data_IF_020782930826
#
_entry.id   IF_020782930826
#
_cell.length_a   1.000
_cell.length_b   1.000
_cell.length_c   1.000
_cell.angle_alpha   90.00
_cell.angle_beta   90.00
_cell.angle_gamma   90.00
#
_symmetry.space_group_name_H-M   'P 1'
#
loop_
_entity.id
_entity.type
_entity.pdbx_description
1 polymer ?
#
# COMPACT_ATOMS: atom_id res chain seq x y z
N UNK A 1 -46.70 12.91 -59.45
CA UNK A 1 -46.79 12.87 -61.04
C UNK A 1 -45.85 14.05 -61.10
N UNK A 2 -44.73 14.19 -61.84
CA UNK A 2 -44.61 15.74 -62.26
C UNK A 2 -43.56 16.19 -61.39
N UNK A 3 -42.67 16.54 -61.01
CA UNK A 3 -41.32 16.71 -62.37
C UNK A 3 -40.46 18.30 -62.71
N UNK A 4 -39.01 17.85 -62.69
CA UNK A 4 -38.28 19.06 -63.29
C UNK A 4 -37.55 20.33 -62.03
N UNK A 5 -36.64 20.74 -62.42
CA UNK A 5 -35.37 20.08 -62.72
C UNK A 5 -34.41 21.69 -62.49
N UNK A 6 -33.39 21.40 -62.01
CA UNK A 6 -31.91 21.84 -62.12
C UNK A 6 -31.68 23.15 -62.72
N UNK A 7 -31.04 24.02 -61.99
CA UNK A 7 -30.38 25.07 -63.05
C UNK A 7 -28.63 24.91 -62.32
N UNK A 8 -27.67 25.26 -62.71
CA UNK A 8 -26.14 25.24 -62.55
C UNK A 8 -25.18 26.64 -63.31
N UNK A 9 -24.80 27.15 -63.95
CA UNK A 9 -22.97 27.20 -62.78
C UNK A 9 -22.12 28.09 -63.09
N UNK A 10 -21.46 28.37 -61.71
CA UNK A 10 -19.79 28.81 -61.87
C UNK A 10 -20.03 30.30 -62.17
N UNK A 11 -18.16 31.08 -61.80
CA UNK A 11 -17.43 31.12 -61.15
C UNK A 11 -16.94 32.50 -60.26
N UNK A 12 -16.17 32.76 -59.29
CA UNK A 12 -15.25 33.01 -59.35
C UNK A 12 -14.04 33.60 -57.98
N UNK A 13 -13.05 32.81 -58.16
CA UNK A 13 -11.50 33.43 -57.59
C UNK A 13 -11.42 33.96 -55.88
N UNK A 14 -10.23 32.67 -55.53
CA UNK A 14 -9.40 32.63 -54.68
C UNK A 14 -9.08 34.42 -54.23
N UNK A 15 -8.68 34.59 -52.95
CA UNK A 15 -7.53 34.94 -52.16
C UNK A 15 -6.79 34.04 -51.36
N UNK A 16 -5.40 33.71 -52.29
CA UNK A 16 -4.69 32.84 -51.04
C UNK A 16 -3.86 34.12 -49.67
N UNK A 17 -4.05 33.54 -48.92
CA UNK A 17 -3.18 34.68 -47.70
C UNK A 17 -2.43 33.23 -47.17
N UNK A 18 -1.32 33.32 -47.43
CA UNK A 18 -0.25 32.66 -46.98
C UNK A 18 0.42 33.00 -45.23
N UNK A 19 0.26 31.71 -44.84
CA UNK A 19 1.25 31.49 -43.69
C UNK A 19 1.49 32.82 -42.15
N UNK A 20 1.86 32.02 -41.04
CA UNK A 20 1.95 30.76 -40.33
C UNK A 20 1.80 31.65 -39.00
N UNK A 21 2.31 30.65 -38.00
CA UNK A 21 2.36 30.93 -36.46
C UNK A 21 1.70 31.07 -35.41
N UNK A 22 0.94 29.86 -34.18
CA UNK A 22 2.38 28.78 -33.85
C UNK A 22 1.13 27.95 -32.98
N UNK A 23 0.94 26.78 -32.77
CA UNK A 23 2.00 26.09 -31.93
C UNK A 23 1.87 25.84 -30.29
N UNK A 24 1.65 25.49 -30.03
CA UNK A 24 1.81 24.60 -28.56
C UNK A 24 0.86 24.98 -27.43
N UNK A 25 -0.05 24.63 -26.93
CA UNK A 25 -0.62 24.50 -25.71
C UNK A 25 -0.49 23.02 -25.03
N UNK A 26 0.13 22.07 -26.45
CA UNK A 26 -0.03 20.44 -25.37
C UNK A 26 1.51 20.13 -25.50
N UNK A 27 2.17 20.88 -24.85
CA UNK A 27 3.40 20.31 -24.91
C UNK A 27 3.93 20.62 -22.73
N UNK A 28 3.61 20.90 -22.04
CA UNK A 28 3.52 21.30 -20.36
C UNK A 28 2.73 19.60 -20.16
N UNK A 29 2.84 18.32 -20.64
CA UNK A 29 2.57 17.13 -19.99
C UNK A 29 3.90 16.87 -19.15
N UNK A 30 4.56 17.21 -18.28
CA UNK A 30 5.39 17.44 -17.20
C UNK A 30 6.49 16.18 -17.52
N UNK A 31 7.20 16.09 -17.23
CA UNK A 31 8.78 15.49 -17.50
C UNK A 31 9.04 14.61 -16.36
N UNK A 32 7.76 14.29 -15.84
CA UNK A 32 8.53 13.47 -14.60
C UNK A 32 9.33 12.44 -14.71
N UNK A 33 10.54 12.38 -14.57
CA UNK A 33 11.99 11.52 -14.32
C UNK A 33 11.56 10.61 -13.84
N UNK A 34 11.23 8.49 -13.81
CA UNK A 34 10.91 7.72 -13.67
C UNK A 34 12.10 7.40 -12.05
N UNK A 35 10.97 7.27 -10.95
CA UNK A 35 11.70 7.28 -9.73
C UNK A 35 12.55 6.24 -9.56
N UNK A 36 14.29 5.94 -9.47
CA UNK A 36 14.95 5.26 -9.27
C UNK A 36 14.65 3.64 -8.39
N UNK A 37 15.39 3.06 -8.55
CA UNK A 37 15.29 1.83 -7.54
C UNK A 37 15.84 2.11 -6.19
N UNK A 38 16.47 2.82 -5.65
CA UNK A 38 17.01 3.57 -4.59
C UNK A 38 15.84 4.76 -4.07
N UNK A 39 14.96 5.22 -4.69
CA UNK A 39 14.22 6.16 -4.21
C UNK A 39 12.80 5.21 -4.11
N UNK A 40 12.21 4.25 -5.11
CA UNK A 40 11.40 3.39 -4.81
C UNK A 40 11.34 2.45 -3.23
N UNK A 41 13.08 2.03 -2.81
CA UNK A 41 13.25 1.58 -1.66
C UNK A 41 12.79 1.93 -0.81
N UNK A 42 13.42 3.36 -0.64
CA UNK A 42 13.49 4.31 0.59
C UNK A 42 11.99 4.70 0.67
N UNK A 43 11.19 5.17 -0.41
CA UNK A 43 9.40 4.99 -0.22
C UNK A 43 8.58 4.03 0.70
N UNK A 44 9.24 2.73 0.32
CA UNK A 44 8.85 1.83 0.73
C UNK A 44 9.24 1.71 2.27
N UNK A 45 10.40 1.83 2.39
CA UNK A 45 11.00 1.74 4.00
C UNK A 45 10.28 3.10 4.70
N UNK A 46 9.89 3.91 4.33
CA UNK A 46 9.58 4.70 4.71
C UNK A 46 7.85 4.61 4.95
N UNK A 47 7.02 4.10 4.28
CA UNK A 47 5.80 4.00 4.69
C UNK A 47 5.89 2.66 5.84
N UNK A 48 6.89 2.20 5.76
CA UNK A 48 7.19 0.69 6.64
C UNK A 48 7.16 1.58 8.43
N UNK A 49 8.56 2.53 8.13
CA UNK A 49 8.78 3.39 9.81
C UNK A 49 7.19 4.19 10.06
N UNK A 50 6.95 4.96 9.02
CA UNK A 50 5.37 5.82 9.34
C UNK A 50 4.29 4.72 10.01
N UNK A 51 4.27 3.19 9.54
CA UNK A 51 3.65 2.73 10.15
C UNK A 51 3.54 2.29 11.45
N UNK A 52 4.82 2.05 11.44
CA UNK A 52 5.59 1.70 13.04
C UNK A 52 5.42 2.54 13.86
N UNK A 53 5.80 3.67 13.62
CA UNK A 53 5.81 4.71 14.37
C UNK A 53 4.37 5.51 15.31
N UNK A 54 3.37 5.27 14.09
CA UNK A 54 2.12 5.64 14.44
C UNK A 54 1.47 5.20 15.50
N UNK A 55 1.01 6.09 16.41
CA UNK A 55 0.55 6.15 17.69
C UNK A 55 -0.67 6.92 18.46
N UNK A 56 -1.87 6.33 19.08
CA UNK A 56 -1.57 4.57 19.07
C UNK A 56 -2.20 3.76 18.27
N UNK A 57 -1.69 2.67 18.20
CA UNK A 57 -2.06 1.39 17.59
C UNK A 57 -2.82 0.52 18.57
N UNK A 58 -3.86 -0.38 18.43
CA UNK A 58 -4.64 -0.59 19.16
C UNK A 58 -3.86 -2.19 19.23
N UNK A 59 -3.13 -2.54 20.35
CA UNK A 59 -2.20 -3.84 20.54
C UNK A 59 -1.12 -4.48 19.38
N UNK A 60 -0.86 -2.98 18.46
CA UNK A 60 0.34 -3.35 17.55
C UNK A 60 1.37 -2.85 18.41
N UNK A 61 2.55 -3.05 17.67
CA UNK A 61 3.92 -2.30 18.68
C UNK A 61 3.88 -0.75 17.69
N UNK A 62 4.03 0.11 18.66
CA UNK A 62 3.78 1.74 18.27
C UNK A 62 4.93 2.46 19.59
N UNK A 63 4.68 3.57 19.56
CA UNK A 63 5.49 4.45 20.60
C UNK A 63 5.50 4.08 22.28
N UNK A 64 4.42 3.61 22.41
CA UNK A 64 3.92 2.87 24.01
C UNK A 64 4.76 1.91 24.14
N UNK A 65 5.01 0.71 23.36
CA UNK A 65 5.17 -0.47 23.48
C UNK A 65 5.27 -1.57 22.69
N UNK A 66 5.62 -2.79 23.01
CA UNK A 66 5.02 -4.04 22.15
C UNK A 66 3.82 -4.56 21.56
N UNK A 67 2.86 -3.57 21.90
CA UNK A 67 1.31 -4.22 21.98
C UNK A 67 1.56 -5.53 22.38
N UNK A 68 0.23 -6.67 21.84
CA UNK A 68 0.04 -8.15 22.54
C UNK A 68 1.70 -8.66 22.16
N UNK A 69 2.80 -8.04 21.25
CA UNK A 69 4.13 -8.70 21.26
C UNK A 69 4.72 -9.03 22.69
N UNK A 70 5.06 -10.03 22.22
CA UNK A 70 6.70 -10.46 23.25
C UNK A 70 8.37 -10.20 22.91
N UNK A 71 8.08 -10.66 21.66
CA UNK A 71 9.26 -10.82 21.04
C UNK A 71 9.52 -9.32 19.38
N UNK A 72 8.82 -8.38 19.83
CA UNK A 72 9.17 -7.04 18.90
C UNK A 72 8.53 -5.66 19.84
N UNK A 73 9.72 -4.95 19.52
CA UNK A 73 9.25 -3.45 19.90
C UNK A 73 9.55 -2.08 19.01
N UNK A 74 9.78 -1.49 18.84
CA UNK A 74 9.50 -0.03 17.96
C UNK A 74 10.86 -0.44 17.22
N UNK A 75 12.17 -0.81 18.12
CA UNK A 75 13.43 -0.33 17.86
C UNK A 75 13.74 -2.13 16.91
N UNK A 76 13.13 -2.82 16.90
CA UNK A 76 12.48 -4.06 16.16
C UNK A 76 12.43 -3.50 15.06
N UNK A 77 10.95 -3.31 15.01
CA UNK A 77 10.34 -2.46 13.74
C UNK A 77 11.29 -1.84 12.85
N UNK A 78 11.69 -0.57 13.41
CA UNK A 78 12.82 0.05 12.82
C UNK A 78 13.83 -0.91 12.13
N UNK A 79 14.46 -1.36 13.13
CA UNK A 79 15.60 -2.74 12.36
C UNK A 79 15.70 -3.22 11.07
N UNK A 80 13.91 -4.22 11.26
CA UNK A 80 13.14 -4.41 10.13
C UNK A 80 12.85 -3.85 8.89
N UNK A 81 12.70 -2.40 9.27
CA UNK A 81 12.18 -1.80 7.75
C UNK A 81 13.71 -1.47 7.18
N UNK A 82 14.68 -0.97 7.88
CA UNK A 82 15.53 -0.77 7.15
C UNK A 82 16.17 -2.02 6.69
N UNK A 83 16.43 -2.99 7.15
CA UNK A 83 16.67 -3.97 6.54
C UNK A 83 16.30 -4.60 5.07
N UNK A 84 15.12 -3.97 4.62
CA UNK A 84 14.53 -4.26 3.88
C UNK A 84 15.18 -3.20 2.49
N UNK A 85 15.44 -2.71 2.53
CA UNK A 85 15.66 -1.64 1.82
C UNK A 85 16.56 -1.88 0.86
N UNK A 86 17.74 -2.73 0.77
CA UNK A 86 18.06 -3.26 -0.18
C UNK A 86 17.38 -4.47 -1.34
N UNK A 87 16.57 -4.99 -0.22
CA UNK A 87 15.30 -6.27 -0.81
C UNK A 87 14.61 -5.33 -1.53
N UNK A 88 13.98 -4.34 -1.39
CA UNK A 88 12.84 -3.77 -2.38
C UNK A 88 13.64 -2.84 -3.46
N UNK A 89 14.53 -2.19 -3.37
CA UNK A 89 15.58 -2.01 -4.13
C UNK A 89 16.25 -3.29 -5.70
N UNK A 90 16.06 -4.35 -4.49
CA UNK A 90 16.89 -5.31 -5.75
C UNK A 90 14.90 -5.87 -6.60
N UNK A 91 13.94 -5.69 -5.96
CA UNK A 91 12.70 -5.91 -6.80
C UNK A 91 11.99 -4.93 -7.45
N UNK A 92 12.86 -3.47 -7.13
CA UNK A 92 12.93 -2.70 -8.36
C UNK A 92 13.41 -3.08 -9.48
N UNK A 93 14.70 -3.24 -9.25
CA UNK A 93 15.49 -3.37 -10.20
C UNK A 93 15.62 -4.09 -11.44
N UNK A 94 14.79 -5.43 -10.85
CA UNK A 94 14.52 -6.85 -11.58
C UNK A 94 13.39 -6.71 -12.34
N UNK A 95 12.22 -6.13 -11.91
CA UNK A 95 11.31 -5.57 -12.43
C UNK A 95 11.01 -4.41 -13.75
N UNK A 96 12.23 -3.68 -13.38
CA UNK A 96 12.37 -2.25 -14.17
C UNK A 96 12.24 -2.73 -15.89
N UNK A 97 11.24 -2.07 -16.54
CA UNK A 97 11.14 -2.12 -17.93
C UNK A 97 10.22 -3.39 -17.95
N UNK A 98 9.81 -3.88 -17.08
CA UNK A 98 9.87 -5.83 -17.74
C UNK A 98 7.93 -5.46 -17.88
N UNK A 99 7.34 -6.62 -18.43
CA UNK A 99 6.02 -7.08 -17.99
C UNK A 99 6.02 -8.05 -17.18
N UNK A 100 4.88 -7.89 -16.21
CA UNK A 100 4.34 -9.30 -15.12
C UNK A 100 4.34 -10.82 -16.18
N UNK A 101 5.23 -11.45 -15.87
CA UNK A 101 5.13 -12.93 -15.83
C UNK A 101 5.64 -14.05 -15.22
N UNK A 102 5.38 -15.28 -15.45
CA UNK A 102 5.89 -16.37 -14.56
C UNK A 102 7.19 -16.00 -14.32
N UNK A 103 8.54 -16.22 -15.26
CA UNK A 103 9.67 -15.84 -14.99
C UNK A 103 10.08 -14.68 -13.59
N UNK A 104 9.42 -13.62 -14.38
CA UNK A 104 9.42 -12.23 -13.32
C UNK A 104 9.00 -12.92 -11.73
N UNK A 105 7.61 -13.25 -11.56
CA UNK A 105 7.43 -13.74 -10.21
C UNK A 105 7.74 -14.59 -9.49
N UNK A 106 8.81 -15.65 -9.89
CA UNK A 106 9.55 -16.66 -9.40
C UNK A 106 10.64 -15.88 -8.78
N UNK A 107 11.83 -14.85 -9.77
CA UNK A 107 13.03 -14.32 -9.54
C UNK A 107 12.39 -12.84 -8.50
N UNK A 108 11.37 -12.54 -8.31
CA UNK A 108 10.86 -11.28 -7.07
C UNK A 108 10.64 -12.11 -6.08
N UNK A 109 10.16 -13.62 -5.91
CA UNK A 109 9.89 -14.47 -5.11
C UNK A 109 11.23 -14.96 -4.49
N UNK A 110 12.30 -15.14 -5.02
CA UNK A 110 13.55 -15.46 -4.41
C UNK A 110 14.21 -13.98 -3.46
N UNK A 111 14.11 -13.17 -4.80
CA UNK A 111 14.48 -11.62 -3.66
C UNK A 111 13.79 -11.42 -2.38
N UNK A 112 12.16 -11.89 -2.44
CA UNK A 112 11.21 -11.57 -1.53
C UNK A 112 11.81 -12.72 0.32
N UNK A 113 12.27 -13.95 -0.25
CA UNK A 113 12.72 -15.17 0.73
C UNK A 113 14.11 -14.52 1.14
N UNK A 114 14.99 -13.85 -0.01
CA UNK A 114 16.38 -13.42 0.70
C UNK A 114 15.77 -12.24 1.49
N UNK A 115 14.99 -11.29 1.52
CA UNK A 115 14.55 -10.37 2.24
C UNK A 115 14.09 -11.11 3.58
N UNK A 116 13.11 -11.61 3.87
CA UNK A 116 12.50 -12.31 4.46
C UNK A 116 13.54 -13.08 5.56
N UNK A 117 14.98 -13.71 4.81
CA UNK A 117 16.05 -14.16 6.02
C UNK A 117 17.13 -13.04 6.14
N UNK A 118 17.39 -11.85 5.55
CA UNK A 118 17.70 -10.88 6.17
C UNK A 118 17.17 -9.96 7.05
N UNK A 119 15.31 -9.55 7.13
CA UNK A 119 14.75 -9.63 7.79
C UNK A 119 14.83 -10.03 9.45
N UNK A 120 14.55 -11.53 9.24
CA UNK A 120 14.83 -12.43 10.53
C UNK A 120 16.20 -12.30 11.13
N UNK A 121 16.89 -12.09 10.41
CA UNK A 121 18.44 -11.84 11.16
C UNK A 121 18.86 -10.68 12.30
N UNK A 122 18.00 -9.21 11.42
CA UNK A 122 17.99 -8.18 11.93
C UNK A 122 17.12 -7.78 12.94
N UNK A 123 16.30 -8.70 13.13
CA UNK A 123 15.59 -8.77 14.31
C UNK A 123 15.91 -9.87 15.29
N UNK A 124 16.80 -10.39 15.22
CA UNK A 124 16.66 -11.79 16.30
C UNK A 124 15.74 -13.10 16.01
N UNK A 125 15.36 -13.28 14.89
CA UNK A 125 14.26 -14.52 14.45
C UNK A 125 12.84 -13.64 15.04
N UNK A 126 12.84 -12.33 15.30
CA UNK A 126 11.44 -11.83 14.80
C UNK A 126 10.71 -11.85 13.86
N UNK A 127 8.90 -12.41 13.66
CA UNK A 127 8.69 -11.79 12.31
C UNK A 127 8.23 -10.71 12.51
N UNK A 128 8.89 -9.44 12.18
CA UNK A 128 7.94 -7.81 11.52
C UNK A 128 7.64 -7.86 10.54
N UNK A 129 7.96 -7.78 9.44
CA UNK A 129 7.65 -7.10 8.62
C UNK A 129 7.06 -8.40 6.81
N UNK A 130 6.85 -10.08 7.50
CA UNK A 130 7.03 -11.13 6.66
C UNK A 130 5.68 -10.31 5.69
N UNK A 131 4.77 -9.86 5.93
CA UNK A 131 3.80 -9.90 5.10
C UNK A 131 3.84 -8.35 4.50
N UNK A 132 4.48 -7.04 4.88
CA UNK A 132 4.87 -6.56 4.25
C UNK A 132 5.66 -6.46 3.02
N UNK A 133 6.71 -7.48 3.15
CA UNK A 133 7.83 -7.75 1.87
C UNK A 133 6.91 -8.26 0.75
N UNK A 134 5.95 -9.23 1.08
CA UNK A 134 4.78 -9.83 -0.16
C UNK A 134 3.93 -8.87 -0.60
N UNK A 135 3.93 -7.74 0.32
CA UNK A 135 2.44 -6.32 -0.18
C UNK A 135 3.53 -5.44 -0.61
N UNK A 136 4.36 -4.85 0.10
CA UNK A 136 4.98 -3.63 -0.74
C UNK A 136 6.08 -4.30 -1.73
N UNK A 137 6.62 -5.57 -1.64
CA UNK A 137 7.75 -6.10 -2.74
C UNK A 137 6.95 -6.03 -3.93
N UNK A 138 5.80 -6.20 -4.17
CA UNK A 138 5.08 -6.28 -5.30
C UNK A 138 4.64 -4.98 -6.06
N UNK A 139 4.00 -3.96 -5.08
CA UNK A 139 3.88 -3.09 -5.21
C UNK A 139 5.11 -2.00 -5.69
N UNK A 140 5.81 -1.96 -5.24
CA UNK A 140 7.16 -1.42 -5.52
C UNK A 140 7.92 -2.29 -7.12
N UNK A 141 7.95 -3.84 -7.52
CA UNK A 141 7.67 -4.49 -8.70
C UNK A 141 7.10 -3.62 -9.49
N UNK A 142 5.89 -3.53 -9.30
CA UNK A 142 4.81 -2.63 -10.19
C UNK A 142 5.12 -1.23 -10.58
N UNK A 143 5.39 -0.65 -9.67
CA UNK A 143 5.63 0.89 -9.69
C UNK A 143 6.99 1.12 -10.65
N UNK A 144 8.02 0.10 -10.44
CA UNK A 144 9.41 0.16 -11.20
C UNK A 144 9.24 -0.34 -12.80
N UNK A 145 8.28 -1.05 -12.81
CA UNK A 145 7.54 -1.63 -14.56
C UNK A 145 7.21 0.16 -15.41
N UNK A 146 6.42 1.48 -14.69
CA UNK A 146 6.68 2.17 -14.92
C UNK A 146 4.75 2.32 -14.86
N UNK A 147 4.35 1.49 -14.03
CA UNK A 147 3.24 1.64 -14.15
C UNK A 147 2.37 2.90 -13.45
N UNK A 148 1.47 3.40 -14.59
CA UNK A 148 0.96 4.70 -13.55
C UNK A 148 0.09 4.29 -12.11
N UNK A 149 -0.22 5.40 -11.49
CA UNK A 149 -0.51 5.21 -9.84
C UNK A 149 -1.75 4.95 -10.00
N UNK A 150 -2.62 5.21 -11.06
CA UNK A 150 -3.94 4.23 -11.21
C UNK A 150 -4.00 3.06 -11.77
N UNK A 151 -2.72 2.33 -12.27
CA UNK A 151 -2.61 0.84 -12.42
C UNK A 151 -1.31 -0.03 -11.85
N UNK A 152 -1.27 0.69 -10.92
CA UNK A 152 -0.21 -0.01 -9.94
C UNK A 152 -0.59 -1.07 -9.19
N UNK A 153 -1.18 -1.24 -8.17
CA UNK A 153 -2.43 -2.22 -7.73
C UNK A 153 -2.57 -3.69 -8.72
N UNK A 154 -3.31 -2.95 -9.94
CA UNK A 154 -3.30 -4.00 -10.76
C UNK A 154 -2.42 -4.84 -11.48
N UNK A 155 -1.06 -4.19 -11.56
CA UNK A 155 -0.24 -4.55 -12.25
C UNK A 155 0.51 -5.52 -11.18
N UNK A 156 0.48 -4.98 -9.90
CA UNK A 156 0.75 -6.40 -8.80
C UNK A 156 -0.11 -7.38 -8.77
N UNK A 157 -1.04 -7.07 -9.58
CA UNK A 157 -2.40 -8.04 -8.98
C UNK A 157 -1.64 -9.16 -10.23
N UNK A 158 -1.24 -8.24 -11.34
CA UNK A 158 -0.85 -9.74 -12.52
C UNK A 158 0.36 -10.02 -12.09
N UNK A 159 1.21 -9.78 -11.84
CA UNK A 159 2.20 -10.37 -10.82
C UNK A 159 1.69 -11.35 -9.78
N UNK A 160 0.80 -10.98 -9.22
CA UNK A 160 0.72 -12.13 -7.91
C UNK A 160 -0.17 -13.14 -8.30
N UNK A 161 -0.72 -13.27 -9.78
CA UNK A 161 -1.75 -14.23 -10.16
C UNK A 161 -0.91 -15.28 -10.87
N UNK A 162 0.62 -14.88 -11.19
CA UNK A 162 1.36 -15.66 -11.94
C UNK A 162 1.90 -16.94 -10.74
N UNK A 163 2.10 -18.31 -11.15
CA UNK A 163 2.53 -19.19 -9.93
C UNK A 163 3.78 -19.33 -9.67
N UNK A 164 4.42 -19.46 -8.41
CA UNK A 164 6.07 -19.35 -8.45
C UNK A 164 6.21 -21.01 -8.34
N UNK A 165 7.04 -21.19 -9.44
CA UNK A 165 7.41 -22.59 -9.78
C UNK A 165 8.42 -23.17 -8.94
N UNK A 166 9.03 -22.97 -7.65
CA UNK A 166 9.96 -22.65 -6.51
C UNK A 166 9.22 -22.30 -5.03
N UNK A 167 7.98 -22.49 -5.46
CA UNK A 167 7.60 -22.16 -4.20
C UNK A 167 7.57 -23.82 -2.92
N UNK A 168 8.38 -23.66 -2.01
CA UNK A 168 7.99 -25.15 -1.62
C UNK A 168 6.52 -25.23 -1.33
N UNK A 169 6.69 -26.88 -1.17
CA UNK A 169 5.13 -27.65 -0.93
C UNK A 169 5.23 -27.21 -0.09
N UNK A 170 3.50 -26.28 0.08
CA UNK A 170 2.76 -24.92 1.56
C UNK A 170 3.78 -25.18 2.76
N UNK A 171 4.46 -24.16 2.42
CA UNK A 171 5.29 -23.92 3.63
C UNK A 171 4.85 -23.30 4.86
N UNK A 172 4.40 -23.97 6.15
CA UNK A 172 3.87 -24.24 7.50
C UNK A 172 3.83 -22.78 7.73
N UNK A 173 3.53 -21.41 7.54
CA UNK A 173 3.39 -20.16 7.87
C UNK A 173 2.14 -20.45 8.28
N UNK A 174 2.17 -19.48 9.35
CA UNK A 174 0.64 -19.18 10.04
C UNK A 174 -0.55 -18.43 9.10
N UNK A 175 -0.41 -17.66 8.49
CA UNK A 175 -0.99 -17.03 6.80
C UNK A 175 -1.67 -18.31 6.36
N UNK A 176 -0.75 -19.64 6.13
CA UNK A 176 -1.34 -19.89 4.75
C UNK A 176 -2.23 -21.33 6.03
N UNK A 177 -1.93 -21.86 7.33
CA UNK A 177 -2.38 -22.93 7.77
C UNK A 177 -3.66 -22.00 8.68
N UNK A 178 -3.86 -20.37 8.93
CA UNK A 178 -5.29 -19.41 9.01
C UNK A 178 -6.12 -19.83 7.68
N UNK A 179 -5.49 -19.58 6.58
CA UNK A 179 -6.22 -19.35 5.35
C UNK A 179 -6.81 -20.69 5.24
N UNK A 180 -6.05 -21.83 5.25
CA UNK A 180 -6.61 -23.50 5.37
C UNK A 180 -7.79 -23.67 6.02
N UNK A 181 -7.53 -23.33 7.65
CA UNK A 181 -8.25 -23.53 8.40
C UNK A 181 -9.87 -22.56 8.62
N UNK A 182 -9.42 -21.22 8.06
CA UNK A 182 -10.74 -20.54 8.23
C UNK A 182 -11.16 -19.89 7.08
N UNK A 183 -10.65 -20.56 5.92
CA UNK A 183 -10.84 -20.75 4.23
C UNK A 183 -11.22 -18.89 3.50
N UNK A 184 -10.11 -18.26 4.54
CA UNK A 184 -9.64 -16.69 3.92
C UNK A 184 -8.96 -16.30 3.20
N UNK A 185 -8.81 -15.50 2.51
CA UNK A 185 -7.73 -15.08 1.29
C UNK A 185 -6.43 -14.95 1.97
N UNK A 186 -6.19 -14.10 3.08
CA UNK A 186 -5.22 -13.45 3.13
C UNK A 186 -4.32 -12.56 2.38
N UNK A 187 -3.32 -12.37 2.62
CA UNK A 187 -2.23 -11.20 1.82
C UNK A 187 -2.43 -11.75 0.44
N UNK A 188 -2.14 -12.69 0.20
CA UNK A 188 -2.01 -13.61 -1.55
C UNK A 188 -3.36 -12.93 -2.15
N UNK A 189 -4.86 -13.78 -1.32
CA UNK A 189 -5.57 -12.99 -2.04
C UNK A 189 -6.15 -11.63 -2.47
N UNK A 190 -5.17 -11.27 -1.19
CA UNK A 190 -5.61 -9.22 -1.35
C UNK A 190 -4.68 -8.80 -2.59
N UNK A 191 -3.33 -9.26 -2.89
CA UNK A 191 -2.47 -9.09 -3.89
C UNK A 191 -3.15 -9.33 -5.39
N UNK A 192 -3.83 -10.91 -5.69
CA UNK A 192 -4.48 -11.17 -6.50
C UNK A 192 -5.85 -10.63 -7.18
N UNK A 193 -6.66 -9.69 -6.34
CA UNK A 193 -7.40 -9.21 -6.21
C UNK A 193 -7.37 -7.60 -6.41
N UNK A 194 -6.08 -7.07 -6.70
CA UNK A 194 -5.56 -5.87 -6.93
C UNK A 194 -5.77 -5.20 -5.95
N UNK A 195 -5.54 -5.56 -4.28
CA UNK A 195 -5.38 -4.41 -3.00
C UNK A 195 -6.70 -3.82 -3.17
N UNK A 196 -7.87 -4.81 -3.02
CA UNK A 196 -9.28 -3.69 -2.48
C UNK A 196 -8.88 -2.70 -1.49
N UNK A 197 -8.07 -3.41 -0.17
CA UNK A 197 -8.40 -2.65 1.13
C UNK A 197 -7.39 -1.93 1.09
N UNK A 198 -6.55 -1.67 -0.18
CA UNK A 198 -5.47 -0.02 -0.07
C UNK A 198 -6.48 0.96 -1.22
N UNK A 199 -7.19 0.39 -2.43
CA UNK A 199 -7.38 0.95 -2.76
C UNK A 199 -9.03 1.73 -2.95
N UNK A 200 -10.23 0.76 -2.03
CA UNK A 200 -11.18 0.89 -1.48
C UNK A 200 -11.84 1.35 -0.70
N UNK A 201 -10.69 1.22 0.54
CA UNK A 201 -10.73 1.15 1.99
C UNK A 201 -9.71 2.55 2.25
N UNK A 202 -8.71 2.20 2.08
CA UNK A 202 -7.20 2.65 2.81
C UNK A 202 -7.46 4.24 2.17
N UNK A 203 -6.99 4.13 1.17
CA UNK A 203 -7.16 5.73 -0.05
C UNK A 203 -8.17 6.70 0.20
N UNK A 204 -8.94 6.07 0.24
CA UNK A 204 -10.65 6.59 0.47
C UNK A 204 -10.64 7.13 1.67
N UNK A 205 -10.29 6.53 2.52
CA UNK A 205 -10.47 6.64 4.02
C UNK A 205 -9.67 7.92 4.73
N UNK A 206 -8.38 7.55 4.25
CA UNK A 206 -6.77 8.48 4.53
C UNK A 206 -7.36 9.78 3.47
N UNK A 207 -7.87 9.89 2.53
CA UNK A 207 -8.61 11.37 2.23
C UNK A 207 -9.69 11.74 2.63
N UNK A 208 -10.40 11.23 2.90
CA UNK A 208 -11.79 11.46 3.85
C UNK A 208 -10.56 12.35 5.05
N UNK A 209 -10.35 11.68 5.80
CA UNK A 209 -9.48 12.57 7.13
C UNK A 209 -9.04 13.65 7.10
N UNK A 210 -7.88 13.47 5.98
CA UNK A 210 -7.08 14.87 5.37
C UNK A 210 -8.17 15.94 4.83
N UNK A 211 -9.20 15.37 4.03
CA UNK A 211 -9.90 16.61 3.51
C UNK A 211 -10.57 17.38 4.86
N UNK A 212 -11.06 16.52 5.85
CA UNK A 212 -11.65 16.72 7.25
C UNK A 212 -11.29 17.63 7.90
N UNK A 213 -9.58 18.07 7.59
CA UNK A 213 -8.62 18.53 8.37
C UNK A 213 -8.23 17.86 9.67
N UNK A 214 -8.39 16.59 9.80
CA UNK A 214 -7.67 15.98 10.61
C UNK A 214 -6.24 15.58 10.77
N UNK A 215 -5.57 15.90 11.90
CA UNK A 215 -4.03 16.34 12.18
C UNK A 215 -3.51 14.42 11.31
N UNK A 216 -2.48 14.43 10.60
CA UNK A 216 -2.17 13.11 9.85
C UNK A 216 -2.37 11.69 10.60
N UNK A 217 -1.10 11.77 11.82
CA UNK A 217 -1.71 10.71 13.04
C UNK A 217 -3.24 10.26 12.76
N UNK A 218 -3.69 10.96 13.10
CA UNK A 218 -4.84 10.68 13.69
C UNK A 218 -5.87 10.50 12.14
N UNK A 219 -5.55 10.76 11.06
CA UNK A 219 -5.83 10.32 9.65
C UNK A 219 -5.63 8.85 9.41
N UNK A 220 -4.04 8.73 9.55
CA UNK A 220 -3.71 7.14 9.32
C UNK A 220 -4.13 6.58 10.58
N UNK A 221 -4.49 6.59 11.70
CA UNK A 221 -5.32 5.93 12.61
C UNK A 221 -6.44 5.66 12.20
N UNK A 222 -7.60 6.42 12.01
CA UNK A 222 -8.46 5.95 11.18
C UNK A 222 -8.41 5.03 10.00
N UNK A 223 -7.50 5.34 9.10
CA UNK A 223 -7.17 4.57 7.81
C UNK A 223 -7.11 3.23 7.91
N UNK A 224 -6.02 2.64 9.13
CA UNK A 224 -6.06 1.58 9.76
C UNK A 224 -7.27 1.13 10.69
N UNK A 225 -8.01 1.74 11.00
CA UNK A 225 -9.43 1.40 11.78
C UNK A 225 -10.61 0.90 10.92
N UNK A 226 -10.15 1.42 9.36
CA UNK A 226 -11.32 1.18 8.47
C UNK A 226 -10.64 -0.37 7.91
N UNK A 227 -9.30 -0.08 7.41
CA UNK A 227 -8.84 -1.62 7.23
C UNK A 227 -9.50 -2.23 8.08
N UNK A 228 -9.38 -2.05 9.73
CA UNK A 228 -9.30 -3.36 10.50
C UNK A 228 -10.99 -3.87 10.37
N UNK A 229 -11.66 -2.76 9.99
CA UNK A 229 -13.51 -3.03 10.44
C UNK A 229 -13.44 -4.25 8.80
N UNK A 230 -13.43 -4.35 7.74
CA UNK A 230 -13.48 -5.02 6.85
C UNK A 230 -12.43 -6.73 6.66
N UNK A 231 -11.30 -6.28 6.92
CA UNK A 231 -10.28 -7.12 6.68
C UNK A 231 -10.85 -8.35 7.34
N UNK A 232 -10.49 -9.52 6.70
CA UNK A 232 -9.72 -10.90 7.31
C UNK A 232 -8.80 -11.30 7.86
N UNK A 233 -7.99 -10.43 8.92
CA UNK A 233 -6.93 -9.84 9.04
C UNK A 233 -6.40 -11.81 9.68
N UNK A 234 -4.82 -11.86 8.76
CA UNK A 234 -4.56 -13.48 9.01
C UNK A 234 -3.82 -13.16 10.67
N UNK A 235 -3.24 -12.57 10.77
CA UNK A 235 -2.50 -12.19 12.01
C UNK A 235 -3.56 -12.23 13.65
N UNK A 236 -4.85 -11.93 13.14
CA UNK A 236 -5.96 -11.79 14.44
C UNK A 236 -6.19 -13.48 14.73
N UNK A 237 -6.56 -13.87 13.17
CA UNK A 237 -6.93 -15.25 13.22
C UNK A 237 -6.42 -16.17 13.53
N UNK A 238 -4.61 -16.07 13.47
CA UNK A 238 -3.56 -16.77 14.18
C UNK A 238 -3.10 -17.08 15.46
N UNK A 239 -3.56 -15.40 15.40
CA UNK A 239 -2.73 -15.47 17.42
C UNK A 239 -4.51 -15.65 18.10
N UNK A 240 -5.62 -15.18 18.01
CA UNK A 240 -6.67 -15.28 18.65
C UNK A 240 -8.06 -15.80 17.75
N UNK A 241 -7.97 -16.37 16.67
CA UNK A 241 -9.34 -16.74 16.10
C UNK A 241 -10.21 -15.74 16.14
N UNK A 242 -11.46 -16.40 15.49
CA UNK A 242 -12.86 -15.75 15.30
C UNK A 242 -12.78 -14.39 16.39
N UNK A 243 -12.82 -14.99 17.91
CA UNK A 243 -12.72 -14.16 18.70
C UNK A 243 -11.37 -12.57 18.62
N UNK A 244 -10.60 -13.07 18.28
CA UNK A 244 -9.90 -11.77 18.13
C UNK A 244 -10.56 -11.18 17.02
N UNK A 245 -10.30 -11.56 15.98
CA UNK A 245 -10.81 -11.16 14.18
C UNK A 245 -12.34 -10.50 14.64
N UNK A 246 -13.01 -11.09 14.99
CA UNK A 246 -14.64 -10.01 15.92
C UNK A 246 -13.90 -8.88 16.55
N UNK A 247 -13.41 -9.24 17.13
CA UNK A 247 -12.79 -8.01 18.30
C UNK A 247 -12.81 -6.69 17.30
N UNK A 248 -11.54 -7.29 17.13
CA UNK A 248 -10.96 -6.35 15.80
C UNK A 248 -11.81 -5.69 14.97
N UNK A 249 -12.43 -5.85 14.24
CA UNK A 249 -13.60 -5.77 13.77
C UNK A 249 -14.25 -4.84 14.42
N UNK A 250 -15.28 -4.86 14.98
CA UNK A 250 -16.09 -4.63 16.13
C UNK A 250 -15.84 -3.36 16.78
N UNK A 251 -14.20 -3.24 17.09
CA UNK A 251 -14.46 -2.94 17.73
C UNK A 251 -13.77 -1.32 17.10
N UNK A 252 -12.84 -1.83 16.04
CA UNK A 252 -12.74 -0.47 14.86
C UNK A 252 -13.90 0.01 14.44
N UNK A 253 -15.20 -0.51 14.27
CA UNK A 253 -16.10 0.02 13.65
C UNK A 253 -16.86 1.18 14.70
N UNK A 254 -16.99 0.54 16.06
CA UNK A 254 -16.83 1.28 17.33
C UNK A 254 -16.44 2.45 17.35
N UNK A 255 -14.94 2.40 16.83
CA UNK A 255 -14.42 3.64 17.03
C UNK A 255 -14.60 4.64 15.67
N UNK A 256 -14.55 4.45 14.66
CA UNK A 256 -15.28 4.87 13.22
C UNK A 256 -16.83 5.80 13.60
N UNK A 257 -17.14 4.51 14.48
CA UNK A 257 -18.93 5.56 14.81
C UNK A 257 -19.15 6.46 15.95
N UNK A 258 -18.18 6.41 16.41
CA UNK A 258 -17.97 7.52 17.80
C UNK A 258 -17.31 8.67 17.08
N UNK A 259 -17.14 8.86 15.72
CA UNK A 259 -17.09 10.01 15.48
C UNK A 259 -15.08 9.62 14.77
N UNK A 260 -14.47 8.81 15.20
CA UNK A 260 -13.01 8.57 14.80
C UNK A 260 -12.39 8.90 15.82
N UNK A 261 -10.67 8.09 16.10
CA UNK A 261 -9.71 8.69 16.74
C UNK A 261 -9.51 9.93 17.49
N UNK A 262 -9.53 10.79 16.81
CA UNK A 262 -9.47 12.42 16.80
C UNK A 262 -10.40 12.79 17.73
N UNK A 263 -11.93 12.10 17.97
CA UNK A 263 -12.82 12.64 18.89
C UNK A 263 -12.66 12.00 20.50
N UNK A 264 -13.35 12.34 21.15
CA UNK A 264 -13.48 12.24 22.70
C UNK A 264 -13.74 10.69 22.84
N UNK A 265 -15.28 10.72 22.17
CA UNK A 265 -15.52 9.26 22.15
C UNK A 265 -14.54 8.43 21.41
N UNK A 266 -14.48 8.64 20.41
CA UNK A 266 -13.51 7.76 19.75
C UNK A 266 -12.22 7.26 20.31
N UNK A 267 -11.61 7.97 21.16
CA UNK A 267 -10.56 7.49 22.09
C UNK A 267 -10.94 6.87 22.98
N UNK A 268 -12.02 6.96 23.95
CA UNK A 268 -13.04 6.17 24.80
C UNK A 268 -12.58 4.09 24.19
N UNK A 269 -13.73 4.64 22.96
CA UNK A 269 -13.88 3.30 22.17
C UNK A 269 -12.60 2.52 21.72
N UNK A 270 -11.26 3.47 21.48
CA UNK A 270 -10.09 2.77 20.65
C UNK A 270 -9.25 2.72 22.05
N UNK A 271 -9.41 3.11 23.40
CA UNK A 271 -9.03 2.17 24.74
C UNK A 271 -9.83 1.19 24.57
N UNK A 272 -10.88 1.26 24.53
CA UNK A 272 -11.74 0.17 24.70
C UNK A 272 -11.33 -1.38 23.97
N UNK A 273 -11.24 -1.05 22.38
CA UNK A 273 -10.79 -1.67 21.73
C UNK A 273 -9.01 -2.44 22.08
N UNK A 274 -8.38 -1.42 22.50
CA UNK A 274 -6.95 -1.59 22.78
C UNK A 274 -6.78 -3.26 24.03
N UNK A 275 -7.59 -2.72 24.73
CA UNK A 275 -7.84 -3.36 25.73
C UNK A 275 -8.24 -5.21 25.68
N UNK A 276 -9.33 -4.42 25.20
CA UNK A 276 -9.92 -6.08 24.18
C UNK A 276 -9.14 -6.82 23.73
N UNK A 277 -8.31 -6.60 22.16
CA UNK A 277 -6.96 -7.00 21.72
C UNK A 277 -5.73 -7.55 23.05
N UNK A 278 -5.28 -6.38 23.46
CA UNK A 278 -4.41 -6.84 24.83
C UNK A 278 -4.84 -7.97 25.30
N UNK A 279 -6.10 -8.18 25.76
CA UNK A 279 -6.55 -9.38 26.69
C UNK A 279 -6.67 -10.80 25.57
N UNK A 280 -7.09 -10.65 24.93
CA UNK A 280 -6.96 -11.77 23.61
C UNK A 280 -5.58 -12.41 23.13
N UNK A 281 -4.40 -11.20 23.23
CA UNK A 281 -3.24 -11.43 23.20
C UNK A 281 -3.26 -11.22 21.39
N UNK A 282 -3.91 -10.18 20.69
CA UNK A 282 -4.32 -10.52 19.20
C UNK A 282 -3.43 -9.27 18.77
N UNK A 283 -3.45 -8.78 17.59
CA UNK A 283 -2.39 -8.20 17.16
C UNK A 283 -2.49 -8.05 15.68
N UNK A 284 -3.42 -6.67 15.00
CA UNK A 284 -3.80 -7.06 13.50
C UNK A 284 -2.73 -6.38 12.34
N UNK A 285 -1.88 -7.26 12.52
CA UNK A 285 -0.44 -7.02 11.62
C UNK A 285 -0.85 -7.01 10.43
N UNK A 286 -2.00 -7.67 9.62
CA UNK A 286 -2.33 -7.89 8.20
C UNK A 286 -3.07 -6.22 7.92
N UNK A 287 -3.65 -5.63 9.02
CA UNK A 287 -4.17 -4.21 8.55
C UNK A 287 -2.84 -3.40 8.67
N UNK A 288 -2.25 -3.21 9.64
CA UNK A 288 -0.94 -3.07 9.50
C UNK A 288 -0.10 -2.95 7.92
N UNK A 289 0.25 -4.13 7.78
CA UNK A 289 0.99 -4.59 6.40
C UNK A 289 -0.23 -3.73 5.40
N UNK A 290 -1.42 -2.93 5.38
CA UNK A 290 -1.95 -3.20 4.59
C UNK A 290 -1.98 -1.10 4.65
N UNK A 291 -1.87 -0.64 5.83
CA UNK A 291 -1.87 0.74 5.95
C UNK A 291 -0.56 0.96 5.33
N UNK A 292 0.62 0.81 5.79
CA UNK A 292 1.95 0.63 5.14
C UNK A 292 1.98 0.75 3.67
N UNK A 293 1.06 -0.19 3.11
CA UNK A 293 0.57 -0.07 1.50
C UNK A 293 -0.02 0.98 1.13
N UNK A 294 -0.96 1.43 2.15
CA UNK A 294 -1.95 2.58 1.78
C UNK A 294 -0.66 3.88 1.55
N UNK A 295 -0.09 3.82 2.32
CA UNK A 295 0.72 5.51 2.75
C UNK A 295 2.08 5.33 1.53
N UNK A 296 2.15 3.94 1.07
CA UNK A 296 3.24 3.92 0.03
C UNK A 296 2.61 4.53 -1.43
N UNK A 297 1.83 3.76 -1.65
CA UNK A 297 0.81 4.29 -2.85
C UNK A 297 0.58 5.43 -3.22
N UNK A 298 -0.51 6.31 -1.72
CA UNK A 298 -0.46 8.13 -1.45
C UNK A 298 0.86 8.78 -1.29
N UNK A 299 1.96 8.09 -0.88
CA UNK A 299 3.16 9.19 -1.40
C UNK A 299 3.42 9.19 -2.81
N UNK A 300 3.07 7.89 -3.24
CA UNK A 300 3.56 8.27 -5.31
C UNK A 300 2.55 8.86 -5.76
N UNK A 301 1.04 8.78 -5.20
CA UNK A 301 0.19 9.83 -5.52
C UNK A 301 0.65 11.52 -6.14
N UNK A 302 0.88 11.28 -4.52
CA UNK A 302 1.39 12.68 -4.15
C UNK A 302 2.51 13.39 -5.20
N UNK A 303 3.13 12.57 -5.01
CA UNK A 303 4.99 13.15 -5.66
C UNK A 303 4.39 13.84 -6.94
N UNK A 304 3.09 13.10 -7.42
CA UNK A 304 2.90 13.33 -9.14
C UNK A 304 2.01 14.32 -9.39
N UNK A 305 1.37 15.02 -8.35
CA UNK A 305 0.41 15.63 -8.10
C UNK A 305 1.24 17.06 -7.71
N UNK A 306 2.24 16.93 -7.34
CA UNK A 306 3.22 18.38 -6.66
C UNK A 306 4.27 18.70 -7.73
N UNK A 307 4.56 17.64 -9.15
CA UNK A 307 5.77 18.15 -10.04
C UNK A 307 6.71 18.84 -9.61
N UNK A 308 7.57 17.70 -8.78
CA UNK A 308 9.22 18.00 -8.73
C UNK A 308 9.50 19.36 -8.29
N UNK A 309 9.14 19.72 -6.94
CA UNK A 309 10.43 20.41 -6.15
C UNK A 309 11.48 20.44 -6.14
N UNK A 310 12.65 20.29 -6.99
CA UNK A 310 13.88 20.37 -7.30
C UNK A 310 14.59 20.84 -6.04
N UNK A 311 15.23 20.15 -4.96
CA UNK A 311 15.93 20.80 -4.23
C UNK A 311 15.29 21.70 -2.50
N UNK A 312 14.48 20.48 -1.65
CA UNK A 312 14.97 20.66 0.06
C UNK A 312 14.65 19.69 0.60
N UNK A 313 15.32 18.81 0.72
CA UNK A 313 15.16 17.81 2.04
C UNK A 313 15.74 18.41 3.08
N UNK A 314 15.04 19.33 4.05
CA UNK A 314 15.58 19.88 5.35
C UNK A 314 16.04 18.72 5.55
N UNK A 315 17.37 18.64 6.32
CA UNK A 315 17.97 17.66 7.22
C UNK A 315 17.34 17.84 8.36
N UNK A 316 16.37 16.56 8.68
CA UNK A 316 16.49 16.42 9.93
C UNK A 316 16.94 16.28 10.88
N UNK A 317 17.23 17.36 11.51
CA UNK A 317 17.98 17.64 12.81
C UNK A 317 17.17 17.31 14.12
N UNK A 318 16.58 15.91 14.49
CA UNK A 318 16.53 16.10 15.79
C UNK A 318 17.81 14.55 16.04
#
# INVERSE_FOLDING_TARGET
MGAQSYAAPIPARALRRTSPEGASHDAFAANAQPLSDAQLAALAVAALIDEAQLTPKPALVDRRGSGAHRDLDLAKMMRSAHALEPTFAALARVARGRAPSATLRAELAQIGRAGEIAMMQATGGSNAHRGAIWILGLLVAAAAMGATHASICRTAAQIACFPDRFAAPVSESNGERVRQRYRVGGARREAQDGFPHVVDVGLPALRRARAAGLPEDAARLDTLLAIMASLDDTCLLHRAGLAGLDAGRQGALRVLACGGSATTQGRAALETLERELMALNASPGGSADLLAATLFIDTLIQRNASGNPSGSAAPWNI
#
